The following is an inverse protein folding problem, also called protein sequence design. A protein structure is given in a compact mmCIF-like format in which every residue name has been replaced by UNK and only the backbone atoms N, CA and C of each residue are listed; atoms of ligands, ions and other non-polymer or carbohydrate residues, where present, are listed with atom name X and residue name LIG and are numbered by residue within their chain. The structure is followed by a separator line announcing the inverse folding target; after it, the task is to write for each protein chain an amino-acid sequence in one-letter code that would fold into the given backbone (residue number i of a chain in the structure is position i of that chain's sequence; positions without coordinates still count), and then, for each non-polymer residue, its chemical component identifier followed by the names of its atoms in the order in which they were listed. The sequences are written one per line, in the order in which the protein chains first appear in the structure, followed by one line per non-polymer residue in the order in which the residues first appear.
data_IF_131290778936
#
_entry.id   IF_131290778936
#
_cell.length_a   1.000
_cell.length_b   1.000
_cell.length_c   1.000
_cell.angle_alpha   90.00
_cell.angle_beta   90.00
_cell.angle_gamma   90.00
#
_symmetry.space_group_name_H-M   'P 1'
#
loop_
_entity.id
_entity.type
_entity.pdbx_description
1 polymer ?
#
# COMPACT_ATOMS: atom_id res chain seq x y z
N UNK A 1 -21.78 8.86 15.02
CA UNK A 1 -22.37 9.19 13.91
C UNK A 1 -22.47 7.90 12.45
N UNK A 2 -22.50 7.23 12.59
CA UNK A 2 -22.70 5.33 12.18
C UNK A 2 -24.14 5.68 12.81
N UNK A 3 -24.60 5.61 13.86
CA UNK A 3 -25.96 4.92 14.39
C UNK A 3 -26.83 6.39 14.28
N UNK A 4 -26.22 7.42 14.23
CA UNK A 4 -27.10 8.58 13.84
C UNK A 4 -27.16 8.90 12.87
N UNK A 5 -26.55 8.30 11.52
CA UNK A 5 -27.13 8.19 10.31
C UNK A 5 -27.89 7.24 10.06
N UNK A 6 -27.99 6.41 10.69
CA UNK A 6 -29.13 5.28 10.11
C UNK A 6 -30.42 6.01 10.97
N UNK A 7 -30.45 6.18 11.99
CA UNK A 7 -31.74 7.01 12.52
C UNK A 7 -32.67 8.24 11.87
N UNK A 8 -31.58 9.38 11.42
CA UNK A 8 -32.15 10.25 10.87
C UNK A 8 -31.89 10.44 9.05
N UNK A 9 -33.11 10.26 9.10
CA UNK A 9 -32.87 10.38 6.98
C UNK A 9 -32.81 10.95 6.39
N UNK A 10 -32.18 12.23 7.32
CA UNK A 10 -31.74 13.53 6.42
C UNK A 10 -30.08 13.18 6.08
N UNK A 11 -29.54 12.93 7.83
CA UNK A 11 -28.25 12.78 7.83
C UNK A 11 -27.63 11.16 7.42
N UNK A 12 -28.52 9.91 7.38
CA UNK A 12 -28.37 9.17 6.29
C UNK A 12 -28.37 9.51 4.90
N UNK A 13 -29.22 10.12 3.86
CA UNK A 13 -28.65 10.25 2.93
C UNK A 13 -27.56 11.27 2.39
N UNK A 14 -27.22 12.27 3.60
CA UNK A 14 -25.96 13.14 3.13
C UNK A 14 -24.94 12.08 3.48
N UNK A 15 -25.03 11.46 4.74
CA UNK A 15 -23.75 10.37 4.83
C UNK A 15 -23.09 9.40 4.01
N UNK A 16 -23.97 8.29 3.74
CA UNK A 16 -25.00 6.81 3.11
C UNK A 16 -24.92 7.39 1.15
N UNK A 17 -25.30 8.75 0.74
CA UNK A 17 -25.83 8.61 -0.30
C UNK A 17 -26.95 8.41 -0.54
N UNK A 18 -27.58 7.73 -1.64
CA UNK A 18 -28.93 6.91 -2.25
C UNK A 18 -28.31 6.10 -2.37
N UNK A 19 -26.95 5.61 -2.01
CA UNK A 19 -26.63 3.69 -2.41
C UNK A 19 -26.39 3.49 -0.63
N UNK A 20 -26.53 1.88 -1.08
CA UNK A 20 -25.77 1.40 0.52
C UNK A 20 -24.58 1.17 0.34
N UNK A 21 -23.61 1.91 -0.54
CA UNK A 21 -21.87 2.31 -0.59
C UNK A 21 -21.58 1.99 0.44
N UNK A 22 -21.79 2.75 1.39
CA UNK A 22 -21.02 3.43 2.87
C UNK A 22 -21.51 1.91 3.37
N UNK A 23 -22.51 1.37 3.24
CA UNK A 23 -22.99 -0.01 4.83
C UNK A 23 -21.74 -1.27 4.05
N UNK A 24 -21.82 -1.12 2.38
CA UNK A 24 -20.65 -1.93 1.62
C UNK A 24 -19.36 -2.02 2.35
N UNK A 25 -18.76 -0.65 2.36
CA UNK A 25 -17.27 -0.28 2.22
C UNK A 25 -17.20 -0.16 4.00
N UNK A 26 -18.27 0.13 5.16
CA UNK A 26 -18.15 -0.25 6.64
C UNK A 26 -18.29 -1.49 6.93
N UNK A 27 -19.03 -2.75 6.13
CA UNK A 27 -18.63 -4.27 6.45
C UNK A 27 -17.58 -4.88 5.84
N UNK A 28 -16.99 -4.53 4.69
CA UNK A 28 -15.70 -4.66 4.16
C UNK A 28 -15.06 -3.92 5.07
N UNK A 29 -14.64 -3.20 5.97
CA UNK A 29 -13.88 -2.69 6.89
C UNK A 29 -13.66 -3.43 7.77
N UNK A 30 -14.96 -3.74 8.21
CA UNK A 30 -14.97 -5.28 9.34
C UNK A 30 -14.55 -6.55 9.41
N UNK A 31 -14.49 -6.56 7.52
CA UNK A 31 -13.62 -8.13 7.61
C UNK A 31 -12.28 -7.61 7.40
N UNK A 32 -11.61 -6.81 6.91
CA UNK A 32 -10.45 -6.58 7.21
C UNK A 32 -10.06 -6.41 8.79
N UNK A 33 -10.51 -5.52 9.17
CA UNK A 33 -10.34 -5.54 10.86
C UNK A 33 -10.36 -6.95 11.68
N UNK A 34 -11.33 -8.20 11.16
CA UNK A 34 -10.85 -9.25 11.64
C UNK A 34 -10.02 -10.04 10.79
N UNK A 35 -9.48 -9.79 9.80
CA UNK A 35 -7.95 -10.54 9.13
C UNK A 35 -6.94 -9.77 9.94
N UNK A 36 -7.07 -8.42 10.33
CA UNK A 36 -6.07 -8.23 11.09
C UNK A 36 -6.08 -8.43 12.20
N UNK A 37 -6.87 -8.47 13.10
CA UNK A 37 -6.81 -9.20 14.39
C UNK A 37 -6.63 -10.75 14.59
N UNK A 38 -6.99 -11.51 13.63
CA UNK A 38 -6.70 -12.96 13.31
C UNK A 38 -4.90 -12.94 12.82
N UNK A 39 -4.39 -12.09 12.72
CA UNK A 39 -2.91 -11.61 11.92
C UNK A 39 -2.04 -11.57 13.54
N UNK A 40 -2.30 -10.53 14.00
CA UNK A 40 -2.19 -9.53 15.36
C UNK A 40 -2.21 -10.90 16.21
N UNK A 41 -2.97 -11.77 16.57
CA UNK A 41 -3.23 -12.79 17.13
C UNK A 41 -2.27 -14.32 17.03
N UNK A 42 -2.53 -15.05 15.39
CA UNK A 42 -2.09 -16.05 15.48
C UNK A 42 -1.33 -16.11 14.32
N UNK A 43 -0.98 -14.93 13.84
CA UNK A 43 0.32 -15.00 12.51
C UNK A 43 0.06 -15.50 11.14
N UNK A 44 -1.28 -14.85 10.78
CA UNK A 44 -1.67 -15.79 9.47
C UNK A 44 -0.33 -15.75 8.54
N UNK A 45 -0.50 -16.89 8.21
CA UNK A 45 0.15 -17.02 6.36
C UNK A 45 0.38 -15.82 5.61
N UNK A 46 0.93 -15.14 4.71
CA UNK A 46 0.70 -14.01 3.96
C UNK A 46 -0.40 -14.46 2.45
N UNK A 47 -0.18 -15.88 2.38
CA UNK A 47 -1.33 -16.24 1.49
C UNK A 47 -2.79 -16.20 1.64
N UNK A 48 -2.99 -16.37 3.15
CA UNK A 48 -4.52 -16.55 3.70
C UNK A 48 -4.84 -15.59 3.87
N UNK A 49 -3.80 -14.09 4.15
CA UNK A 49 -4.27 -12.47 4.71
C UNK A 49 -4.39 -12.37 3.36
N UNK A 50 -3.60 -12.36 2.43
CA UNK A 50 -4.14 -11.65 0.99
C UNK A 50 -5.07 -12.42 0.53
N UNK A 51 -5.12 -13.55 0.49
CA UNK A 51 -6.51 -14.30 -0.06
C UNK A 51 -8.13 -13.67 0.37
N UNK A 52 -7.91 -13.75 2.00
CA UNK A 52 -8.73 -12.81 2.78
C UNK A 52 -9.11 -11.17 1.91
N UNK A 53 -8.10 -10.93 1.80
CA UNK A 53 -8.26 -9.24 1.66
C UNK A 53 -8.44 -9.01 0.14
N UNK A 54 -8.30 -10.21 -0.98
CA UNK A 54 -8.88 -10.03 -2.03
C UNK A 54 -10.17 -10.40 -2.29
N UNK A 55 -10.77 -11.63 -0.98
CA UNK A 55 -12.21 -11.82 -1.50
C UNK A 55 -12.45 -10.60 -0.40
N UNK A 56 -12.49 -9.91 0.51
CA UNK A 56 -13.13 -8.73 0.52
C UNK A 56 -13.30 -7.98 -0.16
N UNK A 57 -12.06 -7.41 -1.24
CA UNK A 57 -12.03 -6.08 -1.71
C UNK A 57 -12.84 -6.33 -2.90
N UNK A 58 -13.13 -7.43 -3.82
CA UNK A 58 -13.48 -7.85 -4.49
C UNK A 58 -15.37 -8.36 -4.36
N UNK A 59 -15.84 -8.35 -3.21
CA UNK A 59 -17.06 -8.41 -2.46
C UNK A 59 -17.90 -6.58 -2.50
N UNK A 60 -16.96 -5.55 -2.00
CA UNK A 60 -16.70 -4.43 -2.21
C UNK A 60 -16.91 -3.90 -3.03
N UNK A 61 -15.69 -4.02 -4.15
CA UNK A 61 -16.26 -3.44 -5.65
C UNK A 61 -17.23 -4.03 -6.47
N UNK A 62 -17.59 -5.35 -6.61
CA UNK A 62 -18.54 -5.79 -7.26
C UNK A 62 -20.40 -5.17 -6.16
N UNK A 63 -20.39 -5.07 -5.19
CA UNK A 63 -21.49 -4.49 -4.90
C UNK A 63 -21.57 -2.87 -4.63
N UNK A 64 -20.36 -2.36 -4.19
CA UNK A 64 -20.37 -0.71 -4.47
C UNK A 64 -20.20 -0.38 -5.51
N UNK A 65 -19.77 -1.38 -6.81
CA UNK A 65 -19.62 -0.90 -7.75
C UNK A 65 -18.38 0.04 -8.45
N UNK A 66 -17.40 -0.09 -7.38
CA UNK A 66 -16.03 0.47 -7.78
C UNK A 66 -15.25 -0.18 -9.14
N UNK A 67 -14.90 0.74 -9.71
CA UNK A 67 -14.01 0.12 -10.60
C UNK A 67 -13.49 1.51 -11.50
N UNK A 68 -12.01 1.31 -12.31
CA UNK A 68 -11.87 1.70 -13.16
C UNK A 68 -12.21 1.98 -15.05
N UNK A 69 -13.17 2.43 -15.18
CA UNK A 69 -13.81 2.03 -16.53
C UNK A 69 -13.58 3.21 -17.66
N UNK A 70 -13.71 4.52 -17.21
CA UNK A 70 -13.12 5.28 -18.51
C UNK A 70 -12.77 6.58 -17.21
N UNK A 71 -10.80 6.41 -17.88
CA UNK A 71 -10.37 7.20 -16.79
C UNK A 71 -9.54 7.73 -17.95
N UNK A 72 -9.47 9.58 -16.79
CA UNK A 72 -8.86 10.27 -17.31
C UNK A 72 -7.43 10.55 -17.53
N UNK A 73 -6.58 10.57 -18.20
CA UNK A 73 -4.95 10.58 -17.80
C UNK A 73 -4.68 12.35 -18.32
N UNK A 74 -4.79 13.03 -16.76
CA UNK A 74 -4.04 14.20 -17.12
C UNK A 74 -4.09 15.52 -18.30
N UNK A 75 -5.32 15.07 -19.08
CA UNK A 75 -5.82 15.81 -20.47
C UNK A 75 -5.22 14.99 -21.74
N UNK A 76 -4.43 14.13 -21.33
CA UNK A 76 -4.02 13.52 -22.48
C UNK A 76 -4.42 12.64 -23.32
N UNK A 77 -6.02 12.57 -22.67
CA UNK A 77 -6.84 11.30 -23.37
C UNK A 77 -7.54 10.68 -22.67
N UNK A 78 -8.73 10.48 -22.72
CA UNK A 78 -9.63 9.22 -22.31
C UNK A 78 -9.49 7.65 -22.89
N UNK A 79 -9.35 7.23 -21.28
CA UNK A 79 -8.84 5.41 -22.01
C UNK A 79 -10.14 4.67 -21.33
N UNK A 80 -10.32 4.19 -22.24
CA UNK A 80 -11.99 3.46 -21.81
C UNK A 80 -11.20 1.91 -21.53
N UNK A 81 -11.22 1.73 -20.08
CA UNK A 81 -10.66 0.40 -19.42
C UNK A 81 -12.23 -0.87 -19.42
N UNK A 82 -11.92 -1.98 -20.02
CA UNK A 82 -12.76 -2.86 -19.78
C UNK A 82 -13.55 -3.46 -18.72
N UNK A 83 -14.64 -3.67 -18.65
CA UNK A 83 -15.35 -3.85 -17.14
C UNK A 83 -14.61 -4.78 -16.30
N UNK A 84 -13.92 -5.77 -16.47
CA UNK A 84 -13.35 -7.10 -16.04
C UNK A 84 -11.59 -6.29 -15.52
N UNK A 85 -11.24 -5.60 -16.18
CA UNK A 85 -9.71 -5.39 -16.14
C UNK A 85 -10.03 -3.80 -15.03
N UNK A 86 -10.94 -3.31 -15.72
CA UNK A 86 -11.25 -2.37 -14.06
C UNK A 86 -11.66 -2.64 -12.84
N UNK A 87 -12.49 -3.89 -12.75
CA UNK A 87 -12.59 -4.26 -11.61
C UNK A 87 -11.52 -4.72 -11.07
N UNK A 88 -10.88 -5.77 -11.56
CA UNK A 88 -9.55 -5.80 -11.36
C UNK A 88 -8.39 -5.31 -10.43
N UNK A 89 -8.18 -4.12 -11.37
CA UNK A 89 -7.33 -2.72 -11.19
C UNK A 89 -7.84 -2.11 -9.53
N UNK A 90 -8.72 -1.74 -9.24
CA UNK A 90 -9.87 -1.90 -8.20
C UNK A 90 -9.40 -2.92 -6.88
N UNK A 91 -9.76 -4.00 -7.16
CA UNK A 91 -9.24 -5.13 -5.96
C UNK A 91 -8.08 -4.81 -5.55
N UNK A 92 -6.87 -4.85 -6.90
CA UNK A 92 -5.36 -4.46 -6.47
C UNK A 92 -5.18 -3.22 -6.14
N UNK A 93 -5.49 -2.28 -6.22
CA UNK A 93 -5.72 -0.71 -5.48
C UNK A 93 -5.90 -0.75 -4.01
N UNK A 94 -7.09 -1.27 -3.50
CA UNK A 94 -7.87 -1.78 -2.54
C UNK A 94 -7.22 -2.59 -1.41
N UNK A 95 -6.62 -3.82 -2.30
CA UNK A 95 -5.48 -4.78 -0.93
C UNK A 95 -4.02 -4.08 -1.26
N UNK A 96 -3.77 -3.66 -2.72
CA UNK A 96 -2.68 -2.92 -2.36
C UNK A 96 -2.55 -1.66 -1.40
N UNK A 97 -3.28 -1.11 -1.37
CA UNK A 97 -3.35 0.25 -0.19
C UNK A 97 -3.65 -0.20 1.18
N UNK A 98 -4.33 -1.06 1.16
CA UNK A 98 -3.93 -1.90 2.67
C UNK A 98 -2.81 -2.36 3.07
N UNK A 99 -1.73 -3.17 2.32
CA UNK A 99 -0.45 -3.80 2.43
C UNK A 99 -0.10 -2.57 2.48
N UNK A 100 -0.18 -1.82 1.56
CA UNK A 100 1.08 -0.44 1.93
C UNK A 100 1.06 0.52 3.03
N UNK A 101 0.02 1.02 3.76
CA UNK A 101 -0.55 1.03 4.81
C UNK A 101 0.20 0.61 6.00
N UNK A 102 0.04 -0.89 5.95
CA UNK A 102 0.36 -1.48 7.30
C UNK A 102 1.77 -2.07 6.43
N UNK A 103 3.00 -1.85 5.73
CA UNK A 103 4.20 -1.67 5.72
C UNK A 103 4.96 -0.72 5.84
N UNK A 104 4.12 0.56 6.24
CA UNK A 104 4.84 1.50 6.53
C UNK A 104 4.68 1.79 7.86
N UNK A 105 3.69 1.37 8.70
CA UNK A 105 3.74 1.02 10.04
C UNK A 105 4.70 0.38 10.67
N UNK A 106 6.17 1.15 10.61
CA UNK A 106 7.33 0.54 11.65
C UNK A 106 8.22 1.93 12.33
N UNK A 107 7.01 2.71 12.48
CA UNK A 107 7.72 3.92 13.56
C UNK A 107 6.36 4.50 14.03
N UNK A 108 6.32 4.74 15.34
CA UNK A 108 5.47 5.79 16.16
C UNK A 108 4.93 6.60 15.38
N UNK A 109 3.16 6.58 14.90
CA UNK A 109 2.90 7.82 14.24
C UNK A 109 3.21 7.96 13.15
N UNK A 110 3.86 7.10 12.26
CA UNK A 110 4.18 6.98 10.72
C UNK A 110 3.18 6.70 9.75
N UNK A 111 2.56 5.72 10.26
CA UNK A 111 1.36 5.29 9.12
C UNK A 111 -0.10 6.16 9.28
N UNK A 112 -0.24 6.29 10.63
CA UNK A 112 -1.47 6.93 11.00
C UNK A 112 -1.11 8.73 10.67
N UNK A 113 0.10 9.31 10.15
CA UNK A 113 0.21 10.88 10.08
C UNK A 113 0.59 10.34 8.41
N UNK A 114 0.72 10.08 7.65
CA UNK A 114 0.93 10.10 6.12
C UNK A 114 -0.52 9.44 5.38
N UNK A 115 -1.39 8.33 6.27
CA UNK A 115 -3.13 8.30 5.65
C UNK A 115 -3.27 9.63 6.43
N UNK A 116 -3.24 9.92 7.29
CA UNK A 116 -3.83 11.47 7.67
C UNK A 116 -3.99 12.55 6.48
N UNK A 117 -2.39 12.81 5.92
CA UNK A 117 -2.04 13.81 4.88
C UNK A 117 -3.47 13.21 3.73
N UNK A 118 -3.30 11.83 3.41
CA UNK A 118 -3.58 11.48 2.12
C UNK A 118 -5.58 11.71 1.99
N UNK A 119 -5.58 11.23 3.21
CA UNK A 119 -7.52 11.56 3.65
C UNK A 119 -7.56 13.01 3.39
N UNK A 120 -6.72 13.34 4.38
CA UNK A 120 -6.96 15.33 3.80
C UNK A 120 -7.41 16.39 2.12
N UNK A 121 -6.70 15.05 1.56
CA UNK A 121 -6.42 15.38 0.10
C UNK A 121 -8.17 14.90 -0.19
N UNK A 122 -8.13 13.79 0.21
CA UNK A 122 -9.38 12.87 0.02
C UNK A 122 -11.13 14.17 0.16
N UNK A 123 -10.96 13.99 1.78
CA UNK A 123 -11.90 15.48 2.27
C UNK A 123 -12.00 16.42 1.48
N UNK A 124 -10.48 17.26 0.92
CA UNK A 124 -10.39 18.58 0.48
C UNK A 124 -11.26 18.35 -1.10
N UNK A 125 -10.63 17.12 -2.03
CA UNK A 125 -11.47 16.72 -3.30
C UNK A 125 -13.27 16.51 -3.37
N UNK A 126 -13.69 15.58 -2.57
CA UNK A 126 -14.51 15.39 -2.58
C UNK A 126 -15.69 16.87 -1.67
N UNK A 127 -15.04 17.73 -0.66
CA UNK A 127 -16.05 18.40 -0.92
C UNK A 127 -16.04 19.77 -1.66
N UNK A 128 -14.72 19.72 -2.72
CA UNK A 128 -14.85 20.68 -3.68
C UNK A 128 -15.22 20.03 -5.07
N UNK A 129 -15.90 18.73 -4.90
CA UNK A 129 -16.18 18.14 -5.90
C UNK A 129 -17.91 18.41 -5.78
N UNK A 130 -17.97 18.15 -5.13
CA UNK A 130 -19.61 18.33 -4.36
C UNK A 130 -20.18 16.64 -4.16
N UNK A 131 -19.08 15.86 -3.53
CA UNK A 131 -19.29 14.67 -3.06
C UNK A 131 -19.67 14.54 -1.36
N UNK A 132 -20.56 14.85 -0.96
CA UNK A 132 -20.69 14.96 0.34
C UNK A 132 -20.78 13.79 1.35
N UNK A 133 -20.78 12.71 0.59
CA UNK A 133 -21.07 11.25 1.39
C UNK A 133 -19.28 10.83 1.45
N UNK A 134 -18.44 11.04 0.30
CA UNK A 134 -16.61 11.12 0.63
C UNK A 134 -16.34 11.74 1.77
N UNK A 135 -16.46 13.28 1.41
CA UNK A 135 -15.52 14.31 2.20
C UNK A 135 -16.27 13.82 4.10
N UNK A 136 -17.55 13.47 4.11
CA UNK A 136 -17.92 12.82 5.59
C UNK A 136 -16.95 12.10 5.73
N UNK A 137 -17.07 11.21 5.10
CA UNK A 137 -16.58 9.84 5.34
C UNK A 137 -14.98 10.04 6.02
N UNK A 138 -14.37 10.72 5.00
CA UNK A 138 -13.27 11.28 5.20
C UNK A 138 -12.57 11.74 6.42
N UNK A 139 -13.75 13.19 6.75
CA UNK A 139 -13.51 13.91 7.70
C UNK A 139 -13.72 13.07 8.90
N UNK A 140 -14.61 12.00 9.00
CA UNK A 140 -14.38 11.41 10.19
C UNK A 140 -13.85 10.53 10.56
N UNK A 141 -12.81 9.76 9.57
CA UNK A 141 -11.58 9.08 9.77
C UNK A 141 -10.17 10.33 10.21
N UNK A 142 -10.33 11.23 9.41
CA UNK A 142 -9.57 12.08 9.93
C UNK A 142 -9.36 12.38 11.80
N UNK A 143 -10.57 12.68 12.13
CA UNK A 143 -10.90 13.09 13.51
C UNK A 143 -10.24 11.51 14.02
N UNK A 144 -10.62 10.61 13.78
CA UNK A 144 -10.41 9.18 14.17
C UNK A 144 -8.69 9.01 14.46
N UNK A 145 -8.10 9.68 13.55
CA UNK A 145 -6.64 9.31 14.05
C UNK A 145 -6.26 10.60 14.45
N UNK A 146 -6.61 11.50 14.38
CA UNK A 146 -5.77 12.61 14.83
C UNK A 146 -6.14 12.49 16.68
N UNK A 147 -7.50 11.89 17.16
CA UNK A 147 -7.08 11.50 18.41
C UNK A 147 -6.53 10.66 18.62
N UNK A 148 -6.67 9.17 17.84
CA UNK A 148 -5.64 8.49 18.25
C UNK A 148 -4.27 9.10 17.94
N UNK A 149 -3.70 9.27 17.39
CA UNK A 149 -2.45 10.06 17.37
C UNK A 149 -1.78 10.49 18.64
N UNK A 150 -2.81 11.29 19.27
CA UNK A 150 -2.52 11.64 20.87
C UNK A 150 -1.83 10.42 21.62
N UNK A 151 -2.43 8.95 21.38
CA UNK A 151 -1.33 8.05 21.99
C UNK A 151 -0.51 7.42 20.95
N UNK A 152 -0.36 7.41 19.82
CA UNK A 152 0.15 6.68 18.58
C UNK A 152 1.74 7.81 18.49
N UNK A 153 1.37 9.02 18.49
CA UNK A 153 3.02 10.05 18.52
C UNK A 153 3.83 9.28 19.15
N UNK A 154 5.61 9.68 19.41
CA UNK A 154 6.09 9.34 19.86
C UNK A 154 6.65 10.06 21.30
N UNK A 155 6.43 9.11 22.52
CA UNK A 155 6.67 7.50 22.95
C UNK A 155 5.31 7.16 22.38
N UNK A 156 5.19 6.48 21.25
CA UNK A 156 3.86 6.09 21.06
C UNK A 156 3.35 4.76 22.32
N UNK A 157 2.25 5.01 23.11
CA UNK A 157 1.59 4.16 24.65
C UNK A 157 0.79 3.44 23.94
N UNK A 158 0.04 3.52 22.05
CA UNK A 158 -0.69 2.65 21.98
C UNK A 158 -0.38 2.60 20.19
N UNK A 159 -0.50 0.97 19.89
CA UNK A 159 0.21 0.63 18.31
C UNK A 159 -1.32 0.89 17.51
N UNK A 160 -1.07 0.84 15.90
CA UNK A 160 -2.23 0.52 15.18
C UNK A 160 -2.35 -0.86 15.26
N UNK A 161 -1.21 -1.93 14.80
CA UNK A 161 -1.35 -3.70 14.65
C UNK A 161 -1.47 -3.21 13.15
N UNK A 162 -1.67 -5.06 12.67
CA UNK A 162 -2.37 -5.01 11.55
C UNK A 162 -3.85 -4.91 11.63
N UNK A 163 -4.66 -5.07 12.67
CA UNK A 163 -6.13 -4.65 12.51
C UNK A 163 -6.19 -3.18 12.15
N UNK A 164 -5.26 -2.45 12.70
CA UNK A 164 -5.53 -0.89 12.71
C UNK A 164 -5.26 -0.72 10.97
N UNK A 165 -3.95 -0.80 11.05
CA UNK A 165 -3.23 -0.78 9.57
C UNK A 165 -3.72 -1.07 7.95
N UNK A 166 -4.03 -1.90 8.31
CA UNK A 166 -5.20 -2.89 7.11
C UNK A 166 -6.45 -2.53 7.12
N UNK A 167 -6.88 -2.07 7.86
CA UNK A 167 -8.24 -1.58 7.78
C UNK A 167 -8.25 0.29 7.76
N UNK A 168 -7.16 1.05 8.38
CA UNK A 168 -6.94 2.49 7.42
C UNK A 168 -6.72 2.33 5.82
N UNK A 169 -5.80 1.43 5.50
CA UNK A 169 -4.90 1.22 3.94
C UNK A 169 -6.28 1.11 3.18
N UNK A 170 -7.61 0.06 3.76
CA UNK A 170 -8.14 -0.49 3.02
C UNK A 170 -9.38 0.76 2.72
N UNK A 171 -9.80 0.99 3.93
CA UNK A 171 -10.80 2.76 4.01
C UNK A 171 -10.21 3.39 2.90
N UNK A 172 -8.66 4.04 3.25
CA UNK A 172 -8.34 5.03 2.28
C UNK A 172 -8.21 4.71 0.77
N UNK A 173 -8.14 3.33 0.27
CA UNK A 173 -8.19 2.85 -1.02
C UNK A 173 -10.06 2.87 -1.57
N UNK A 174 -10.72 2.58 -0.87
CA UNK A 174 -12.33 2.82 -0.97
C UNK A 174 -12.42 4.29 -0.95
N UNK A 175 -11.76 5.35 -0.40
CA UNK A 175 -12.15 6.56 -0.46
C UNK A 175 -11.50 6.84 -1.01
N UNK A 176 -10.47 6.79 -1.83
CA UNK A 176 -9.41 7.29 -3.09
C UNK A 176 -10.26 7.20 -4.16
N UNK A 177 -10.46 6.06 -4.20
CA UNK A 177 -11.27 5.43 -5.47
C UNK A 177 -12.55 6.57 -5.56
N UNK A 178 -13.82 6.36 -4.74
CA UNK A 178 -14.75 7.47 -4.79
C UNK A 178 -14.40 8.67 -4.75
N UNK A 179 -13.63 8.92 -4.35
CA UNK A 179 -13.04 10.50 -4.13
C UNK A 179 -12.43 10.90 -6.29
N UNK A 180 -12.22 9.63 -6.44
CA UNK A 180 -11.67 9.79 -8.41
C UNK A 180 -12.93 10.18 -9.43
N UNK A 181 -14.44 9.47 -8.76
CA UNK A 181 -15.20 9.97 -9.56
C UNK A 181 -15.67 11.16 -9.71
N UNK A 182 -15.83 11.72 -10.71
CA UNK A 182 -16.45 12.95 -11.32
C UNK A 182 -17.74 13.15 -11.45
N UNK A 183 -18.34 14.11 -11.73
CA UNK A 183 -19.93 14.27 -11.83
C UNK A 183 -20.09 13.82 -13.51
N UNK A 184 -19.33 13.86 -14.27
CA UNK A 184 -19.09 13.07 -15.73
C UNK A 184 -19.11 11.71 -15.83
N UNK A 185 -18.79 11.12 -14.83
CA UNK A 185 -18.86 10.13 -14.61
C UNK A 185 -17.08 9.14 -15.14
N UNK A 186 -16.12 9.78 -15.52
CA UNK A 186 -14.63 9.70 -15.16
C UNK A 186 -14.13 9.89 -14.06
N UNK A 187 -13.07 8.75 -14.41
CA UNK A 187 -11.89 8.90 -13.56
C UNK A 187 -10.85 9.68 -13.33
N UNK A 188 -10.19 10.45 -12.45
CA UNK A 188 -9.23 11.26 -12.09
C UNK A 188 -8.15 9.73 -12.00
N UNK A 189 -7.58 9.10 -13.08
CA UNK A 189 -6.78 8.15 -12.80
C UNK A 189 -5.75 8.26 -11.57
N UNK A 190 -4.92 9.27 -12.04
CA UNK A 190 -3.82 9.57 -10.68
C UNK A 190 -3.72 10.27 -9.73
N UNK A 191 -5.14 10.49 -9.45
CA UNK A 191 -6.00 11.18 -7.93
C UNK A 191 -5.08 10.49 -6.97
N UNK A 192 -5.56 9.37 -6.71
CA UNK A 192 -5.40 7.91 -5.84
C UNK A 192 -4.05 7.88 -5.52
N UNK A 193 -3.12 7.57 -6.83
CA UNK A 193 -1.80 7.80 -6.69
C UNK A 193 -1.09 8.54 -5.82
N UNK A 194 -1.31 9.73 -6.17
CA UNK A 194 -0.67 11.18 -5.48
C UNK A 194 -1.13 11.04 -4.21
N UNK A 195 -2.22 10.81 -3.73
CA UNK A 195 -2.77 10.93 -2.78
C UNK A 195 -1.78 9.88 -1.24
N UNK A 196 -1.60 9.33 -1.79
CA UNK A 196 -0.90 8.00 -0.98
C UNK A 196 0.44 7.97 -1.78
N UNK A 197 0.65 8.45 -2.14
CA UNK A 197 2.07 8.29 -3.03
C UNK A 197 3.39 7.68 -2.03
N UNK A 198 3.49 8.29 -0.88
CA UNK A 198 4.30 7.82 0.32
C UNK A 198 4.43 6.32 0.34
N UNK A 199 2.90 5.99 0.77
CA UNK A 199 3.64 3.99 0.82
C UNK A 199 3.13 3.30 -0.37
N UNK A 200 2.47 3.83 -1.50
CA UNK A 200 2.49 3.08 -2.51
C UNK A 200 3.90 3.03 -3.02
N UNK A 201 4.79 4.08 -3.19
CA UNK A 201 6.21 4.11 -3.62
C UNK A 201 7.09 2.87 -2.94
N UNK A 202 6.83 2.98 -1.85
CA UNK A 202 7.83 2.47 -0.67
C UNK A 202 7.31 1.16 -0.62
N UNK A 203 5.75 0.51 -0.59
CA UNK A 203 5.69 -0.97 -1.23
C UNK A 203 6.17 -1.07 -2.64
N UNK A 204 6.19 -0.46 -3.52
CA UNK A 204 6.11 -0.73 -4.67
C UNK A 204 7.81 -1.05 -4.89
N UNK A 205 8.69 -0.33 -4.40
CA UNK A 205 10.09 0.00 -4.15
C UNK A 205 10.39 -1.52 -3.51
N UNK A 206 9.94 -1.89 -2.71
CA UNK A 206 9.82 -3.19 -1.82
C UNK A 206 9.73 -4.33 -2.85
N UNK A 207 8.54 -4.48 -3.56
CA UNK A 207 8.56 -5.39 -4.25
C UNK A 207 9.75 -5.81 -5.03
N UNK A 208 9.33 -4.30 -6.25
CA UNK A 208 10.89 -4.34 -7.05
C UNK A 208 12.23 -4.97 -6.62
N UNK A 209 12.75 -4.33 -5.47
CA UNK A 209 14.37 -4.93 -5.28
C UNK A 209 13.71 -5.96 -4.62
N UNK A 210 12.88 -6.93 -3.79
CA UNK A 210 12.84 -8.29 -3.78
C UNK A 210 12.84 -9.13 -5.29
N UNK A 211 11.96 -8.48 -5.62
CA UNK A 211 11.94 -9.50 -7.49
C UNK A 211 13.36 -8.94 -8.05
N UNK A 212 13.92 -8.08 -7.96
CA UNK A 212 15.09 -7.90 -8.77
C UNK A 212 16.62 -8.57 -8.15
N UNK A 213 16.43 -9.23 -6.51
CA UNK A 213 17.12 -9.93 -5.61
C UNK A 213 17.01 -11.44 -6.10
N UNK A 214 15.61 -11.71 -7.33
CA UNK A 214 15.46 -13.49 -6.82
C UNK A 214 14.85 -13.14 -5.48
N UNK A 215 14.41 -12.50 -4.66
CA UNK A 215 13.57 -13.05 -3.58
C UNK A 215 11.73 -13.37 -3.47
N UNK A 216 11.67 -14.24 -2.87
CA UNK A 216 10.05 -13.75 -2.80
C UNK A 216 9.51 -12.45 -2.40
N UNK A 217 8.53 -11.88 -3.60
CA UNK A 217 8.16 -10.33 -2.74
C UNK A 217 7.27 -10.59 -1.25
N UNK A 218 7.34 -11.37 -0.61
CA UNK A 218 6.53 -11.90 0.55
C UNK A 218 7.31 -11.90 1.87
N UNK A 219 8.68 -11.74 1.56
CA UNK A 219 9.41 -12.16 2.69
C UNK A 219 9.94 -10.68 2.92
N UNK A 220 10.16 -11.06 4.54
CA UNK A 220 10.39 -9.15 5.18
C UNK A 220 11.39 -8.30 4.64
N UNK A 221 11.05 -6.95 4.76
CA UNK A 221 12.52 -6.10 4.30
C UNK A 221 12.92 -5.25 5.13
N UNK A 222 14.32 -4.57 5.52
CA UNK A 222 14.31 -3.89 6.44
C UNK A 222 14.82 -2.70 5.75
N UNK A 223 14.50 -1.92 4.36
CA UNK A 223 14.98 -1.08 3.25
C UNK A 223 14.02 0.01 2.90
N UNK A 224 12.52 -0.11 3.61
CA UNK A 224 11.92 0.94 3.65
C UNK A 224 12.31 1.90 3.70
N UNK A 225 11.37 2.84 3.53
CA UNK A 225 11.44 4.69 3.40
C UNK A 225 12.27 5.35 5.20
N UNK A 226 11.54 4.46 5.71
CA UNK A 226 12.40 5.04 7.14
C UNK A 226 13.30 4.75 7.91
N UNK A 227 13.62 2.81 7.59
CA UNK A 227 14.75 2.98 7.56
C UNK A 227 15.99 3.29 7.24
N UNK A 228 15.60 3.88 5.73
CA UNK A 228 16.56 4.49 5.14
C UNK A 228 17.20 5.99 5.51
N UNK A 229 15.81 6.51 6.04
CA UNK A 229 16.37 7.86 6.39
C UNK A 229 17.03 7.76 7.62
N UNK A 230 16.46 6.81 8.90
CA UNK A 230 17.15 6.39 9.72
C UNK A 230 18.98 5.80 9.67
N UNK A 231 18.64 5.12 8.48
CA UNK A 231 20.28 4.50 8.48
C UNK A 231 21.20 5.56 8.07
N UNK A 232 20.82 7.23 7.59
CA UNK A 232 21.44 8.28 7.20
C UNK A 232 21.68 8.74 8.42
N UNK A 233 21.42 8.56 9.90
CA UNK A 233 21.38 9.20 10.86
C UNK A 233 20.31 9.96 11.04
N UNK A 234 19.48 10.40 10.51
CA UNK A 234 18.09 11.16 10.89
C UNK A 234 17.66 10.25 12.74
N UNK A 235 16.83 10.90 13.21
CA UNK A 235 16.46 10.35 14.77
C UNK A 235 14.71 10.38 14.05
N UNK A 236 14.72 9.23 14.78
CA UNK A 236 13.14 8.27 14.41
C UNK A 236 11.80 9.81 13.92
N UNK A 237 11.80 10.47 15.21
CA UNK A 237 11.17 11.71 15.01
C UNK A 237 11.15 12.56 13.59
N UNK A 238 12.66 12.68 13.31
CA UNK A 238 13.08 13.53 12.47
C UNK A 238 12.44 12.77 10.79
N UNK A 239 12.40 11.43 10.71
CA UNK A 239 12.22 10.13 9.73
C UNK A 239 10.85 10.40 9.63
N UNK A 240 9.83 10.44 10.98
CA UNK A 240 8.62 10.67 11.02
C UNK A 240 8.15 12.21 10.23
N UNK A 241 8.55 13.31 10.63
CA UNK A 241 8.39 14.22 10.03
C UNK A 241 8.93 14.94 8.98
N UNK A 242 9.62 14.34 7.92
CA UNK A 242 10.37 14.13 6.76
C UNK A 242 9.25 13.41 5.85
N UNK A 243 8.93 12.25 6.45
CA UNK A 243 7.73 11.28 5.82
C UNK A 243 6.33 11.80 5.97
N UNK A 244 5.54 12.67 6.92
CA UNK A 244 4.28 13.43 6.73
C UNK A 244 5.08 14.65 5.43
N UNK A 245 5.75 15.37 5.87
CA UNK A 245 5.88 17.11 5.23
C UNK A 245 6.19 16.08 3.28
N UNK A 246 6.65 14.95 3.25
CA UNK A 246 6.50 14.61 1.68
C UNK A 246 4.73 14.30 1.65
N UNK A 247 4.24 13.81 2.36
CA UNK A 247 3.13 13.13 2.05
C UNK A 247 2.08 14.54 1.64
N UNK A 248 2.55 15.19 2.29
CA UNK A 248 1.61 16.55 2.75
C UNK A 248 1.55 17.33 1.25
N UNK A 249 2.97 17.13 0.71
CA UNK A 249 3.25 17.45 -0.59
C UNK A 249 2.30 16.56 -1.54
N UNK A 250 2.84 15.56 -1.31
CA UNK A 250 1.67 14.69 -2.09
C UNK A 250 0.46 15.05 -2.33
N UNK A 251 -0.54 15.44 -1.53
CA UNK A 251 -1.64 15.79 -0.98
C UNK A 251 -1.90 16.68 -1.68
N UNK A 252 -1.22 17.96 -1.83
CA UNK A 252 -1.50 19.26 -2.42
C UNK A 252 -1.38 18.71 -4.07
N UNK A 253 -0.24 17.77 -4.32
CA UNK A 253 -0.09 17.38 -5.74
C UNK A 253 -1.22 16.89 -6.40
N UNK A 254 -1.86 15.73 -5.01
CA UNK A 254 -3.31 15.43 -5.52
C UNK A 254 -4.36 16.27 -6.03
N UNK A 255 -4.29 17.86 -5.08
CA UNK A 255 -5.54 17.81 -5.18
C UNK A 255 -5.50 18.46 -6.39
N UNK A 256 -4.12 19.50 -7.07
CA UNK A 256 -3.36 19.67 -7.46
C UNK A 256 -4.05 19.13 -9.21
N UNK A 257 -3.89 17.88 -9.24
CA UNK A 257 -4.21 17.25 -10.34
C UNK A 257 -5.93 16.65 -10.52
N UNK A 258 -5.98 17.19 -9.68
CA UNK A 258 -7.51 16.55 -9.50
C UNK A 258 -8.45 17.86 -10.23
N UNK A 259 -7.90 18.96 -10.08
CA UNK A 259 -8.38 20.48 -10.79
C UNK A 259 -7.39 21.22 -11.59
N UNK A 260 -6.34 21.09 -11.44
CA UNK A 260 -5.43 21.57 -12.96
C UNK A 260 -5.46 21.52 -13.88
N UNK A 261 -5.50 22.15 -14.88
CA UNK A 261 -5.61 22.12 -16.26
C UNK A 261 -4.36 22.62 -17.25
N UNK A 262 -3.78 22.25 -18.04
CA UNK A 262 -3.42 22.67 -19.34
C UNK A 262 -1.83 22.89 -18.34
N UNK A 263 -1.20 23.95 -18.43
CA UNK A 263 0.28 24.47 -18.21
C UNK A 263 0.44 24.39 -16.73
N UNK A 264 -0.31 24.23 -15.59
CA UNK A 264 -0.01 24.26 -14.33
C UNK A 264 0.07 23.10 -14.07
N UNK A 265 -1.05 22.42 -14.45
CA UNK A 265 -1.04 20.54 -14.45
C UNK A 265 0.65 20.22 -14.24
N UNK A 266 0.83 20.81 -16.01
CA UNK A 266 2.38 19.93 -16.03
C UNK A 266 3.53 20.32 -15.27
N UNK A 267 3.44 22.29 -14.95
CA UNK A 267 4.75 22.38 -14.26
C UNK A 267 4.50 22.12 -12.86
N UNK A 268 3.26 21.55 -12.32
CA UNK A 268 3.44 20.80 -10.72
C UNK A 268 3.17 19.19 -11.08
N UNK A 269 3.58 18.68 -11.72
CA UNK A 269 3.94 16.90 -12.02
C UNK A 269 5.37 17.54 -12.31
N UNK A 270 6.11 18.25 -13.30
CA UNK A 270 7.74 18.35 -13.33
C UNK A 270 7.99 19.13 -11.64
N UNK A 271 7.64 19.82 -11.52
CA UNK A 271 7.80 19.88 -9.72
C UNK A 271 8.08 19.16 -8.91
N UNK A 272 7.16 17.96 -9.41
CA UNK A 272 6.63 17.01 -8.38
C UNK A 272 8.06 16.26 -8.70
N UNK A 273 8.06 15.79 -9.99
CA UNK A 273 8.94 14.81 -10.32
C UNK A 273 9.94 14.94 -9.68
N UNK A 274 10.38 16.09 -10.42
CA UNK A 274 12.03 16.72 -10.10
C UNK A 274 12.28 16.38 -8.28
N UNK A 275 11.29 17.27 -7.20
CA UNK A 275 11.59 16.46 -5.92
C UNK A 275 11.52 15.14 -5.87
N UNK A 276 11.12 14.37 -6.22
CA UNK A 276 10.61 12.75 -5.94
C UNK A 276 12.33 12.03 -6.32
N UNK A 277 12.71 12.99 -7.64
CA UNK A 277 14.15 12.17 -8.30
C UNK A 277 14.53 12.96 -7.37
N UNK A 278 15.29 13.87 -6.44
CA UNK A 278 15.90 14.18 -5.76
C UNK A 278 16.04 13.67 -4.28
N UNK A 279 14.84 13.60 -3.87
CA UNK A 279 14.30 12.58 -2.50
C UNK A 279 15.03 11.34 -2.71
N UNK A 280 14.48 10.46 -3.62
CA UNK A 280 15.03 9.22 -4.14
C UNK A 280 16.62 9.15 -4.48
N UNK A 281 17.12 10.22 -4.85
CA UNK A 281 18.49 9.95 -4.97
C UNK A 281 19.32 10.18 -3.42
N UNK A 282 18.35 11.10 -2.93
CA UNK A 282 18.92 11.63 -1.42
C UNK A 282 19.17 10.38 -0.90
N UNK A 283 17.89 9.19 -1.11
CA UNK A 283 17.73 8.04 -0.18
C UNK A 283 18.12 6.97 -0.89
N UNK A 284 19.26 7.14 -2.39
CA UNK A 284 20.37 6.38 -2.22
C UNK A 284 19.93 5.11 -3.26
N UNK A 285 18.85 5.33 -3.82
CA UNK A 285 17.92 4.80 -4.76
C UNK A 285 18.30 4.51 -5.59
N UNK A 286 19.34 6.05 -6.79
CA UNK A 286 19.92 6.10 -7.72
C UNK A 286 21.32 6.16 -7.58
N UNK A 287 21.76 5.26 -6.51
CA UNK A 287 23.30 4.78 -7.06
C UNK A 287 23.37 3.62 -8.23
N UNK A 288 24.09 4.67 -9.19
CA UNK A 288 23.87 3.28 -10.17
C UNK A 288 25.11 1.85 -9.91
N UNK A 289 25.39 1.66 -8.55
CA UNK A 289 25.65 0.60 -8.14
C UNK A 289 24.50 0.14 -7.23
N UNK A 290 23.65 0.16 -7.47
CA UNK A 290 22.18 -0.67 -7.27
C UNK A 290 21.73 -1.66 -8.53
N UNK A 291 22.05 -0.85 -9.35
CA UNK A 291 21.58 -1.87 -11.07
C UNK A 291 22.96 -2.88 -11.11
N UNK A 292 23.83 -2.32 -11.00
CA UNK A 292 25.20 -3.49 -11.36
C UNK A 292 25.44 -4.08 -10.43
N UNK A 293 25.48 -3.93 -9.24
CA UNK A 293 25.26 -5.12 -8.15
C UNK A 293 24.40 -5.93 -7.71
N UNK A 294 23.67 -5.67 -8.12
CA UNK A 294 21.83 -5.99 -8.92
C UNK A 294 22.40 -7.45 -9.37
N UNK A 295 22.99 -6.95 -10.41
CA UNK A 295 22.77 -8.10 -11.73
C UNK A 295 24.18 -8.86 -11.40
N UNK A 296 25.37 -8.24 -11.13
CA UNK A 296 26.05 -8.63 -10.26
C UNK A 296 25.82 -10.10 -9.13
N UNK A 297 25.25 -9.30 -8.51
CA UNK A 297 24.54 -10.64 -7.37
C UNK A 297 23.83 -11.78 -7.52
N UNK A 298 23.28 -11.60 -8.89
CA UNK A 298 22.25 -12.41 -9.29
C UNK A 298 22.40 -13.54 -10.37
N UNK A 299 23.85 -13.40 -11.22
CA UNK A 299 24.77 -14.24 -11.44
C UNK A 299 24.81 -14.70 -10.56
N UNK A 300 26.23 -14.15 -9.73
CA UNK A 300 27.05 -14.81 -8.68
C UNK A 300 26.03 -15.72 -7.76
N UNK A 301 24.95 -15.65 -7.55
CA UNK A 301 23.52 -16.53 -6.39
C UNK A 301 23.09 -17.26 -6.96
N UNK A 302 23.06 -17.39 -8.67
CA UNK A 302 22.95 -18.54 -9.78
C UNK A 302 24.09 -19.32 -9.63
N UNK A 303 25.52 -18.93 -9.62
CA UNK A 303 26.61 -20.08 -9.54
C UNK A 303 26.56 -20.60 -8.14
N UNK A 304 26.63 -19.77 -7.50
CA UNK A 304 26.84 -20.32 -6.06
C UNK A 304 25.63 -21.45 -5.12
N UNK A 305 24.31 -21.04 -6.31
CA UNK A 305 22.78 -21.82 -6.13
C UNK A 305 23.50 -23.54 -6.56
N UNK A 306 23.95 -23.38 -8.27
CA UNK A 306 24.09 -24.29 -8.90
C UNK A 306 25.38 -25.23 -8.55
N UNK A 307 26.89 -24.88 -7.39
CA UNK A 307 27.38 -25.10 -6.63
C UNK A 307 26.78 -26.04 -5.92
N UNK A 308 26.34 -25.07 -4.39
CA UNK A 308 25.55 -25.86 -3.61
C UNK A 308 24.91 -27.12 -4.37
N UNK A 309 24.00 -26.81 -5.58
CA UNK A 309 23.21 -28.47 -5.55
C UNK A 309 24.33 -29.33 -6.30
N UNK A 310 25.16 -28.94 -7.34
CA UNK A 310 25.97 -29.88 -7.18
C UNK A 310 26.56 -30.55 -6.12
N UNK A 311 27.19 -29.99 -4.55
CA UNK A 311 27.62 -30.47 -3.82
C UNK A 311 26.77 -31.49 -2.86
N UNK A 312 25.86 -31.25 -2.69
CA UNK A 312 24.74 -31.95 -2.39
C UNK A 312 24.06 -33.18 -2.77
N UNK A 313 24.38 -33.05 -4.26
CA UNK A 313 24.49 -34.18 -5.47
C UNK A 313 25.41 -35.40 -5.26
N UNK A 314 26.54 -34.39 -4.85
CA UNK A 314 27.88 -35.31 -4.66
C UNK A 314 27.74 -36.13 -3.01
N UNK A 315 27.43 -35.42 -2.56
CA UNK A 315 27.64 -35.91 -0.77
C UNK A 315 26.28 -36.94 -0.85
N UNK A 316 25.47 -36.40 -1.39
CA UNK A 316 24.10 -37.81 -1.29
C UNK A 316 24.59 -39.08 -2.02
N UNK A 317 25.35 -38.59 -3.28
CA UNK A 317 25.73 -40.07 -4.04
C UNK A 317 26.85 -40.27 -3.48
N UNK A 318 27.54 -39.50 -2.38
CA UNK A 318 28.50 -40.59 -1.30
C UNK A 318 28.32 -41.51 -0.46
N UNK A 319 27.14 -40.91 -0.26
CA UNK A 319 26.29 -41.14 1.22
C UNK A 319 25.64 -42.66 0.75
N UNK A 320 24.99 -42.88 -0.93
CA UNK A 320 23.99 -44.02 -1.12
C UNK A 320 25.44 -44.89 -1.46
N UNK A 321 26.99 -44.69 -1.69
CA UNK A 321 27.95 -45.73 -2.20
C UNK A 321 28.28 -46.34 -0.88
N UNK A 322 27.81 -45.54 0.66
CA UNK A 322 28.43 -46.13 1.94
C UNK A 322 27.31 -46.75 2.07
N UNK A 323 26.31 -46.76 2.01
CA UNK A 323 24.96 -47.78 2.37
C UNK A 323 25.28 -48.79 1.82
N UNK A 324 25.73 -49.24 0.44
CA UNK A 324 26.47 -50.27 0.09
C UNK A 324 27.73 -51.00 0.56
N UNK A 325 28.68 -50.93 1.23
CA UNK A 325 29.59 -50.66 2.26
C UNK A 325 29.13 -51.40 3.29
N UNK A 326 27.66 -51.29 4.25
CA UNK A 326 27.04 -52.03 5.19
C UNK A 326 26.44 -53.33 5.06
N UNK A 327 26.52 -54.17 3.55
CA UNK A 327 26.07 -55.03 3.19
C UNK A 327 27.07 -56.27 2.74
N UNK A 328 28.32 -55.48 3.00
CA UNK A 328 29.29 -56.84 2.54
C UNK A 328 29.24 -57.83 3.76
N UNK A 329 29.06 -59.30 3.48
CA UNK A 329 28.83 -60.32 4.29
C UNK A 329 30.46 -60.13 5.41
N UNK A 330 29.92 -60.25 6.80
CA UNK A 330 31.03 -60.37 7.55
C UNK A 330 31.74 -61.93 7.12
N UNK A 331 32.29 -62.43 6.45
CA UNK A 331 33.01 -64.07 6.21
C UNK A 331 34.35 -63.64 6.55
N UNK A 332 35.12 -63.75 7.73
CA UNK A 332 36.37 -64.10 8.03
C UNK A 332 35.78 -64.36 9.82
N UNK A 333 35.60 -65.26 9.87
CA UNK A 333 35.98 -65.94 11.02
C UNK A 333 35.97 -67.50 11.24
#
# INVERSE_FOLDING_TARGET
LFFGGLTVPELRNTLWGDSHIGGIIVLGSLSIFVIGVLDDLSRLSPKVKLLGEFVTAALVVWFAKLGFYDVQFLGFGDLSIPEWMGFGLACLWIVGMANAVNLIDGLDGLASGVTLMGLTAIALVGYLAGIPHVTWMATTLIGCILGFLVFNSRPASIFLGDCGSLTLGYLAGCLSLMASFRADGMIEGLFPIFAFFIPVADCVFAIVRRTLRGRSPFLADMEHFHHRLMARGLSHGKAVLVLWASALCCAFVAVGAAFGRGDQLTALLVTFGLAGFVLLRYLGYFRFDFFGKGLVSLVQDRETSRVAEQVVKEVEGMVALSDDFEDLPRAIE
#
